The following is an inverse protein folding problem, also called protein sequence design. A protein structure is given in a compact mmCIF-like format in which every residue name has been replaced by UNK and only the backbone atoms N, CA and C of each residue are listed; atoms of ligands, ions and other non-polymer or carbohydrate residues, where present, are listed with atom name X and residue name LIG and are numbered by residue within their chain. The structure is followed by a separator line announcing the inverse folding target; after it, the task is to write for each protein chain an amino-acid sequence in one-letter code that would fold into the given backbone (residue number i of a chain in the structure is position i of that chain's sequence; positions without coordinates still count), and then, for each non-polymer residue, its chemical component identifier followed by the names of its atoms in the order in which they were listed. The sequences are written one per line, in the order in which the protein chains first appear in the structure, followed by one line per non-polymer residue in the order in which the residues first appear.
data_IF_553238480882
#
_entry.id   IF_553238480882
#
_cell.length_a   1.000
_cell.length_b   1.000
_cell.length_c   1.000
_cell.angle_alpha   90.00
_cell.angle_beta   90.00
_cell.angle_gamma   90.00
#
_symmetry.space_group_name_H-M   'P 1'
#
loop_
_entity.id
_entity.type
_entity.pdbx_description
1 polymer ?
#
# COMPACT_ATOMS: atom_id res chain seq x y z
N UNK A 1 -2.86 -0.10 32.42
CA UNK A 1 -2.25 -1.34 31.53
C UNK A 1 -0.94 -2.16 32.42
N UNK A 2 -1.50 -3.40 33.09
CA UNK A 2 -0.40 -3.96 33.45
C UNK A 2 -0.41 -5.35 33.09
N UNK A 3 -0.86 -5.88 31.82
CA UNK A 3 -0.52 -7.11 31.54
C UNK A 3 0.48 -7.59 31.60
N UNK A 4 0.91 -9.35 31.31
CA UNK A 4 2.51 -9.44 31.08
C UNK A 4 2.68 -9.15 29.73
N UNK A 5 3.92 -9.52 29.55
CA UNK A 5 4.49 -9.63 28.14
C UNK A 5 3.68 -10.59 27.48
N UNK A 6 3.12 -12.00 28.01
CA UNK A 6 2.36 -12.82 26.96
C UNK A 6 1.07 -11.95 26.60
N UNK A 7 0.62 -11.27 27.82
CA UNK A 7 -0.90 -10.95 27.47
C UNK A 7 -0.60 -10.01 26.59
N UNK A 8 0.34 -9.09 26.49
CA UNK A 8 0.38 -7.77 25.38
C UNK A 8 0.79 -8.29 24.60
N UNK A 9 1.20 -9.70 23.79
CA UNK A 9 1.36 -10.40 22.39
C UNK A 9 0.26 -10.96 22.01
N UNK A 10 -0.67 -11.44 23.10
CA UNK A 10 -1.76 -12.38 22.31
C UNK A 10 -2.94 -10.85 22.30
N UNK A 11 -2.79 -9.87 23.22
CA UNK A 11 -3.96 -8.67 22.76
C UNK A 11 -3.66 -8.32 21.07
N UNK A 12 -2.37 -8.51 20.32
CA UNK A 12 -1.92 -7.26 19.47
C UNK A 12 -2.67 -7.90 18.22
N UNK A 13 -3.40 -7.08 18.14
CA UNK A 13 -4.11 -7.05 16.17
C UNK A 13 -3.37 -7.23 15.24
N UNK A 14 -4.26 -8.02 14.76
CA UNK A 14 -3.26 -8.26 12.88
C UNK A 14 -3.19 -6.91 12.18
N UNK A 15 -1.86 -6.56 11.96
CA UNK A 15 -2.02 -5.22 11.12
C UNK A 15 -3.23 -4.99 9.73
N UNK A 16 -3.67 -4.06 9.63
CA UNK A 16 -4.25 -3.71 8.49
C UNK A 16 -3.74 -2.49 7.58
N UNK A 17 -3.62 -2.51 5.85
CA UNK A 17 -3.41 -1.44 5.27
C UNK A 17 -4.62 -1.08 4.50
N UNK A 18 -4.64 0.43 4.25
CA UNK A 18 -5.42 1.38 3.25
C UNK A 18 -4.36 1.02 1.60
N UNK A 19 -5.24 0.84 0.77
CA UNK A 19 -4.56 1.20 -0.60
C UNK A 19 -5.61 2.26 -1.08
N UNK A 20 -4.67 3.12 -1.91
CA UNK A 20 -6.05 3.73 -2.92
C UNK A 20 -5.09 3.94 -4.36
N UNK A 21 -6.37 3.63 -4.94
CA UNK A 21 -6.28 3.62 -6.56
C UNK A 21 -6.86 4.65 -7.01
N UNK A 22 -6.39 5.49 -7.78
CA UNK A 22 -7.05 6.50 -8.58
C UNK A 22 -7.76 6.49 -9.77
N UNK A 23 -9.33 6.33 -9.84
CA UNK A 23 -10.33 6.35 -10.63
C UNK A 23 -9.53 6.70 -12.16
N UNK A 24 -9.42 7.54 -12.38
CA UNK A 24 -8.24 8.65 -13.45
C UNK A 24 -7.18 8.90 -12.75
N UNK A 25 -5.87 7.78 -13.42
CA UNK A 25 -4.51 8.03 -13.05
C UNK A 25 -3.91 9.03 -13.77
N UNK A 26 -4.24 9.30 -14.73
CA UNK A 26 -3.69 10.57 -15.93
C UNK A 26 -3.98 12.00 -14.59
N UNK A 27 -5.20 11.83 -14.71
CA UNK A 27 -6.07 12.97 -14.12
C UNK A 27 -5.53 13.29 -12.23
N UNK A 28 -5.25 12.12 -11.82
CA UNK A 28 -4.27 12.15 -10.18
C UNK A 28 -2.65 12.43 -10.37
N UNK A 29 -2.29 11.98 -11.45
CA UNK A 29 -0.60 11.96 -11.94
C UNK A 29 -0.60 13.75 -12.26
N UNK A 30 -1.35 14.19 -13.21
CA UNK A 30 -1.63 15.69 -13.31
C UNK A 30 -1.65 15.77 -11.93
N UNK A 31 -3.04 16.04 -11.12
CA UNK A 31 -2.44 16.72 -9.80
C UNK A 31 -1.58 16.91 -8.80
N UNK A 32 -0.68 15.84 -8.91
CA UNK A 32 0.49 15.59 -7.93
C UNK A 32 1.44 16.06 -8.30
N UNK A 33 1.49 16.46 -9.76
CA UNK A 33 2.77 16.86 -10.37
C UNK A 33 2.58 18.94 -9.97
N UNK A 34 1.29 19.10 -9.89
CA UNK A 34 0.76 20.48 -9.44
C UNK A 34 1.22 20.71 -8.22
N UNK A 35 0.62 19.69 -7.41
CA UNK A 35 1.52 20.15 -6.23
C UNK A 35 2.34 20.34 -5.72
N UNK A 36 3.13 19.16 -6.43
CA UNK A 36 4.99 19.27 -6.14
C UNK A 36 5.69 20.03 -6.92
N UNK A 37 4.74 21.24 -8.20
CA UNK A 37 5.28 22.20 -8.60
C UNK A 37 5.30 23.29 -7.87
N UNK A 38 3.84 23.47 -7.15
CA UNK A 38 3.68 24.79 -6.08
C UNK A 38 4.40 24.72 -4.54
N UNK A 39 4.64 23.20 -4.32
CA UNK A 39 5.35 23.01 -3.37
C UNK A 39 6.37 23.80 -2.90
N UNK A 40 7.43 23.27 -4.73
CA UNK A 40 8.81 23.21 -4.87
C UNK A 40 9.26 25.18 -5.43
N UNK A 41 7.94 25.35 -5.41
CA UNK A 41 7.74 26.64 -5.89
C UNK A 41 7.59 27.57 -4.37
N UNK A 42 7.05 27.41 -3.22
CA UNK A 42 6.52 27.70 -2.22
C UNK A 42 8.40 27.94 -1.38
N UNK A 43 8.80 26.33 -1.85
CA UNK A 43 10.11 26.29 -0.92
C UNK A 43 11.26 27.36 -1.35
N UNK A 44 11.31 27.57 -3.01
CA UNK A 44 12.33 28.44 -3.82
C UNK A 44 11.76 30.13 -3.32
N UNK A 45 10.47 30.30 -3.16
CA UNK A 45 9.94 31.76 -2.77
C UNK A 45 10.56 32.16 -1.16
N UNK A 46 10.35 31.03 -0.43
CA UNK A 46 10.94 30.96 0.90
C UNK A 46 12.70 31.05 1.23
N UNK A 47 13.10 30.15 0.49
CA UNK A 47 14.88 30.50 0.39
C UNK A 47 15.15 31.52 -0.36
N UNK A 48 14.56 32.58 -1.67
CA UNK A 48 14.81 33.57 -1.85
C UNK A 48 14.48 34.89 -1.19
N UNK A 49 13.85 34.62 -0.08
CA UNK A 49 13.03 35.98 0.84
C UNK A 49 12.18 36.65 0.09
N UNK A 50 11.48 35.87 -0.58
CA UNK A 50 10.37 36.53 -1.22
C UNK A 50 9.52 37.50 -0.40
N UNK A 51 9.02 38.79 -0.43
CA UNK A 51 8.58 39.44 0.90
C UNK A 51 7.16 39.20 0.55
N UNK A 52 6.14 38.45 -0.11
CA UNK A 52 4.90 38.36 -0.70
C UNK A 52 4.79 37.00 -1.09
N UNK A 53 4.49 36.10 0.21
CA UNK A 53 4.49 34.64 -0.31
C UNK A 53 2.85 34.26 -0.56
N UNK A 54 2.27 35.22 -0.23
CA UNK A 54 0.69 34.69 -0.32
C UNK A 54 0.27 34.44 -1.40
N UNK A 55 0.35 34.52 -2.79
CA UNK A 55 0.35 33.77 -4.16
C UNK A 55 0.91 32.50 -4.17
N UNK A 56 2.26 32.24 -3.43
CA UNK A 56 2.71 30.82 -3.50
C UNK A 56 2.02 29.58 -2.23
N UNK A 57 1.51 30.40 -1.54
CA UNK A 57 0.70 29.44 -0.08
C UNK A 57 -0.59 29.20 -0.60
N UNK A 58 -1.56 30.32 -1.64
CA UNK A 58 -2.19 30.08 -1.95
C UNK A 58 -2.34 29.06 -3.37
N UNK A 59 -1.72 28.84 -3.82
CA UNK A 59 -0.90 27.75 -5.07
C UNK A 59 -0.96 26.52 -4.44
N UNK A 60 -0.27 26.27 -3.23
CA UNK A 60 -0.04 25.04 -2.66
C UNK A 60 -1.67 24.84 -2.23
N UNK A 61 -2.48 25.40 -1.28
CA UNK A 61 -3.99 24.84 -0.92
C UNK A 61 -4.74 24.28 -2.32
N UNK A 62 -4.72 25.51 -3.59
CA UNK A 62 -5.38 25.13 -4.43
C UNK A 62 -4.76 23.78 -5.61
N UNK A 63 -3.78 22.98 -4.94
CA UNK A 63 -2.98 22.26 -5.73
C UNK A 63 -3.59 21.32 -4.57
N UNK A 64 -3.05 21.22 -3.32
CA UNK A 64 -3.96 20.24 -2.31
C UNK A 64 -5.10 20.02 -2.53
N UNK A 65 -6.28 20.80 -2.92
CA UNK A 65 -7.72 20.67 -2.79
C UNK A 65 -7.98 20.29 -4.70
N UNK A 66 -6.75 20.11 -5.31
CA UNK A 66 -6.65 19.28 -6.61
C UNK A 66 -6.54 17.86 -6.34
N UNK A 67 -5.77 17.51 -5.55
CA UNK A 67 -5.34 16.55 -4.99
C UNK A 67 -6.35 15.52 -4.22
N UNK A 68 -6.92 16.18 -3.58
CA UNK A 68 -8.10 15.72 -2.43
C UNK A 68 -9.25 15.72 -3.59
N UNK A 69 -9.26 16.51 -4.63
CA UNK A 69 -10.86 16.51 -5.32
C UNK A 69 -10.89 15.28 -6.07
N UNK A 70 -9.76 14.12 -5.97
CA UNK A 70 -9.64 13.65 -6.95
C UNK A 70 -10.68 12.18 -6.74
N UNK A 71 -10.99 11.60 -7.35
CA UNK A 71 -12.17 10.20 -7.02
C UNK A 71 -10.86 9.10 -6.77
N UNK A 72 -10.83 8.79 -5.69
CA UNK A 72 -10.25 7.38 -5.84
C UNK A 72 -10.88 5.93 -5.05
N UNK A 73 -10.50 4.75 -5.49
CA UNK A 73 -11.05 3.72 -5.30
C UNK A 73 -10.50 3.22 -3.95
N UNK A 74 -10.72 2.72 -2.81
CA UNK A 74 -10.31 2.20 -1.44
C UNK A 74 -10.46 0.61 -1.19
N UNK A 75 -8.70 0.17 -0.89
CA UNK A 75 -9.26 -1.18 -0.63
C UNK A 75 -8.39 -1.09 1.17
N UNK A 76 -9.36 -1.59 1.59
CA UNK A 76 -8.78 -2.18 2.86
C UNK A 76 -7.81 -3.64 2.69
N UNK A 77 -6.96 -3.56 3.07
CA UNK A 77 -6.30 -5.18 3.37
C UNK A 77 -5.99 -5.54 5.00
N UNK A 78 -6.17 -6.77 5.16
CA UNK A 78 -5.66 -7.31 6.30
C UNK A 78 -4.75 -8.37 6.15
N UNK A 79 -4.00 -8.21 7.18
CA UNK A 79 -3.04 -9.36 7.25
C UNK A 79 -3.76 -10.85 7.79
N UNK A 80 -3.52 -11.77 7.17
CA UNK A 80 -4.21 -13.17 7.50
C UNK A 80 -3.32 -13.54 8.64
N UNK A 81 -4.66 -14.82 9.16
CA UNK A 81 -4.03 -15.41 10.40
C UNK A 81 -2.89 -16.59 9.88
N UNK A 82 -1.35 -16.65 10.62
CA UNK A 82 -0.60 -17.40 10.88
C UNK A 82 -0.39 -19.12 9.66
N UNK A 83 -2.04 -19.68 10.41
CA UNK A 83 -2.21 -20.69 9.84
C UNK A 83 -2.89 -20.89 8.37
N UNK A 84 -3.77 -19.99 8.46
CA UNK A 84 -4.46 -19.38 6.26
C UNK A 84 -3.53 -18.80 5.82
N UNK A 85 -2.60 -18.04 6.17
CA UNK A 85 -1.07 -18.03 5.12
C UNK A 85 -0.36 -18.54 5.13
N UNK A 86 0.16 -19.99 5.75
CA UNK A 86 0.44 -21.19 5.63
C UNK A 86 -0.61 -22.53 4.48
N UNK A 87 -1.86 -22.20 4.84
CA UNK A 87 -2.43 -22.93 4.20
C UNK A 87 -2.57 -22.49 2.99
N UNK A 88 -2.77 -21.12 2.10
CA UNK A 88 -2.72 -20.54 1.43
C UNK A 88 -1.29 -20.70 -0.12
N UNK A 89 -0.18 -20.68 0.97
CA UNK A 89 1.14 -21.27 0.35
C UNK A 89 0.83 -22.77 -0.19
N UNK A 90 0.52 -23.25 0.79
CA UNK A 90 0.54 -25.01 0.20
C UNK A 90 -0.25 -25.05 -1.19
N UNK A 91 -1.54 -24.25 -0.92
CA UNK A 91 -2.77 -24.65 -1.79
C UNK A 91 -1.93 -24.63 -3.01
N UNK A 92 -0.97 -23.32 -3.22
CA UNK A 92 -0.34 -22.86 -4.58
C UNK A 92 0.99 -22.77 -4.49
N UNK A 93 1.24 -23.83 -4.66
CA UNK A 93 3.15 -24.11 -4.41
C UNK A 93 3.47 -23.73 -5.77
N UNK A 94 4.72 -23.33 -5.34
CA UNK A 94 5.87 -23.13 -6.80
C UNK A 94 5.82 -24.00 -7.69
N UNK A 95 6.13 -24.16 -9.08
CA UNK A 95 6.47 -25.14 -9.81
C UNK A 95 8.03 -25.58 -9.64
N UNK A 96 8.54 -26.73 -9.84
CA UNK A 96 9.95 -26.80 -10.05
C UNK A 96 10.60 -26.22 -10.57
N UNK A 97 10.31 -25.40 -11.71
CA UNK A 97 11.46 -24.49 -12.32
C UNK A 97 11.22 -22.93 -11.42
N UNK A 98 9.98 -22.46 -11.14
CA UNK A 98 9.88 -21.48 -10.04
C UNK A 98 11.03 -21.29 -8.98
N UNK A 99 10.65 -22.31 -8.25
CA UNK A 99 11.60 -23.06 -7.11
C UNK A 99 12.88 -23.18 -7.41
N UNK A 100 13.66 -23.48 -8.59
CA UNK A 100 15.03 -23.36 -8.89
C UNK A 100 14.80 -21.25 -8.86
N UNK A 101 14.40 -21.35 -9.52
CA UNK A 101 14.79 -19.14 -9.41
C UNK A 101 14.20 -18.52 -7.99
N UNK A 102 13.38 -19.71 -6.96
CA UNK A 102 13.67 -19.37 -5.42
C UNK A 102 12.38 -18.53 -5.00
N UNK A 103 11.90 -18.51 -6.08
CA UNK A 103 10.16 -18.31 -5.65
C UNK A 103 9.55 -19.22 -4.59
N UNK A 104 8.75 -18.89 -3.54
CA UNK A 104 8.14 -19.98 -2.50
C UNK A 104 6.52 -20.24 -2.94
N UNK A 105 6.33 -19.66 -3.63
CA UNK A 105 4.37 -20.05 -4.00
C UNK A 105 4.25 -19.70 -5.76
N UNK A 106 3.31 -20.09 -6.54
CA UNK A 106 2.89 -19.90 -8.22
C UNK A 106 2.55 -18.47 -7.73
N UNK A 107 3.55 -17.74 -8.88
CA UNK A 107 3.70 -16.62 -8.94
C UNK A 107 2.44 -15.98 -9.67
N UNK A 108 1.78 -16.78 -10.56
CA UNK A 108 0.54 -16.60 -10.99
C UNK A 108 -0.64 -16.69 -10.47
N UNK A 109 -0.57 -17.94 -10.37
CA UNK A 109 -2.05 -18.51 -8.98
C UNK A 109 -2.19 -17.74 -7.89
N UNK A 110 -0.90 -17.79 -7.37
CA UNK A 110 -1.40 -16.78 -5.65
C UNK A 110 -1.31 -15.73 -5.40
N UNK A 111 -1.39 -14.99 -6.85
CA UNK A 111 -1.51 -13.01 -6.83
C UNK A 111 -3.29 -13.48 -5.97
N UNK A 112 -4.27 -13.91 -7.15
CA UNK A 112 -5.55 -13.62 -7.53
C UNK A 112 -6.35 -14.23 -5.73
N UNK A 113 -5.87 -15.66 -5.76
CA UNK A 113 -5.76 -15.88 -4.33
C UNK A 113 -5.51 -15.45 -2.75
N UNK A 114 -4.39 -14.75 -2.79
CA UNK A 114 -3.79 -13.70 -2.06
C UNK A 114 -5.20 -12.21 -1.63
N UNK A 115 -5.35 -11.90 -2.53
CA UNK A 115 -6.80 -10.98 -2.99
C UNK A 115 -7.74 -11.22 -2.75
N UNK A 116 -8.11 -12.19 -2.75
CA UNK A 116 -9.69 -12.81 -2.14
C UNK A 116 -9.61 -13.10 -0.97
N UNK A 117 -8.34 -13.44 -0.08
CA UNK A 117 -8.35 -13.87 1.34
C UNK A 117 -8.11 -12.15 2.06
N UNK A 118 -7.29 -11.26 1.16
CA UNK A 118 -6.42 -10.45 2.16
C UNK A 118 -7.45 -9.42 2.15
N UNK A 119 -7.77 -9.00 0.69
CA UNK A 119 -8.86 -7.53 0.37
C UNK A 119 -10.45 -7.94 1.52
N UNK A 120 -10.78 -6.42 2.41
CA UNK A 120 -11.76 -6.91 3.20
C UNK A 120 -13.18 -5.94 2.11
N UNK A 121 -14.06 -6.54 2.20
CA UNK A 121 -15.18 -6.03 1.38
C UNK A 121 -16.00 -5.16 2.26
N UNK A 122 -16.18 -4.36 1.63
CA UNK A 122 -16.82 -3.37 2.33
C UNK A 122 -18.22 -3.40 2.93
N UNK A 123 -18.76 -3.02 3.81
CA UNK A 123 -19.81 -3.60 4.81
C UNK A 123 -21.33 -3.61 3.89
N UNK A 124 -21.71 -4.57 3.77
CA UNK A 124 -23.01 -4.74 3.00
C UNK A 124 -22.48 -4.78 1.46
N UNK A 125 -21.37 -5.69 1.34
CA UNK A 125 -20.90 -6.01 -0.28
C UNK A 125 -20.16 -7.29 -0.14
N UNK A 126 -20.17 -7.93 -0.75
CA UNK A 126 -19.71 -9.49 -0.90
C UNK A 126 -18.35 -9.45 -1.48
N UNK A 127 -17.05 -10.22 -1.07
CA UNK A 127 -16.01 -9.92 -0.95
C UNK A 127 -16.02 -10.62 -2.57
N UNK A 128 -14.64 -10.14 -2.63
CA UNK A 128 -14.21 -10.47 -4.94
C UNK A 128 -13.41 -12.07 -4.39
N UNK A 129 -14.13 -13.21 -5.23
CA UNK A 129 -13.74 -14.45 -5.42
C UNK A 129 -12.31 -14.04 -5.91
N UNK A 130 -11.76 -15.51 -6.40
CA UNK A 130 -10.15 -15.42 -7.00
C UNK A 130 -10.48 -15.24 -8.24
N UNK A 131 -11.60 -16.23 -8.63
CA UNK A 131 -12.16 -15.98 -10.06
C UNK A 131 -12.09 -14.50 -10.48
N UNK A 132 -12.91 -13.54 -9.79
CA UNK A 132 -13.29 -12.11 -9.84
C UNK A 132 -11.83 -11.68 -10.19
N UNK A 133 -10.76 -11.75 -8.86
CA UNK A 133 -10.17 -10.97 -9.18
C UNK A 133 -8.89 -10.89 -10.26
N UNK A 134 -9.21 -12.70 -11.01
CA UNK A 134 -8.24 -13.25 -12.27
C UNK A 134 -8.82 -12.45 -13.26
N UNK A 135 -10.30 -12.28 -13.49
CA UNK A 135 -11.19 -11.70 -14.39
C UNK A 135 -10.60 -10.47 -14.14
N UNK A 136 -10.59 -9.35 -13.50
CA UNK A 136 -10.06 -8.01 -13.44
C UNK A 136 -9.56 -8.00 -14.22
N UNK A 137 -8.11 -8.72 -13.69
CA UNK A 137 -6.75 -8.63 -14.21
C UNK A 137 -6.76 -9.34 -15.57
N UNK A 138 -7.63 -9.74 -16.30
CA UNK A 138 -7.49 -10.25 -18.26
C UNK A 138 -8.08 -9.38 -18.79
N UNK A 139 -9.34 -8.80 -18.12
CA UNK A 139 -10.19 -7.76 -18.44
C UNK A 139 -9.36 -6.59 -18.61
N UNK A 140 -8.17 -6.21 -18.05
CA UNK A 140 -7.64 -5.15 -18.04
C UNK A 140 -8.22 -4.18 -16.71
N UNK A 141 -9.09 -4.44 -15.89
CA UNK A 141 -10.07 -3.40 -15.36
C UNK A 141 -9.04 -2.95 -13.87
N UNK A 142 -8.12 -3.98 -13.99
CA UNK A 142 -7.24 -3.00 -13.09
C UNK A 142 -5.98 -3.18 -14.30
N UNK A 143 -4.77 -2.03 -13.97
CA UNK A 143 -3.66 -1.92 -14.45
C UNK A 143 -2.50 -3.08 -13.98
N UNK A 144 -1.67 -3.20 -14.52
CA UNK A 144 -0.38 -4.19 -13.93
C UNK A 144 -0.11 -3.61 -12.62
N UNK A 145 0.21 -2.25 -13.00
CA UNK A 145 1.15 -1.51 -11.46
C UNK A 145 0.04 -1.43 -10.47
N UNK A 146 -1.90 -0.84 -10.72
CA UNK A 146 -2.65 -1.19 -9.75
C UNK A 146 -2.30 -2.65 -9.19
N UNK A 147 -2.37 -3.83 -9.39
CA UNK A 147 -2.74 -5.13 -9.15
C UNK A 147 -1.50 -5.50 -8.34
N UNK A 148 0.08 -4.83 -9.19
CA UNK A 148 0.97 -4.89 -8.17
C UNK A 148 1.16 -4.38 -7.01
N UNK A 149 0.57 -3.10 -7.01
CA UNK A 149 0.76 -2.37 -6.06
C UNK A 149 -0.19 -3.11 -4.49
N UNK A 150 -1.57 -3.34 -4.86
CA UNK A 150 -2.36 -4.32 -4.18
C UNK A 150 -1.68 -5.59 -3.54
N UNK A 151 -1.16 -6.43 -4.16
CA UNK A 151 -0.39 -7.75 -4.21
C UNK A 151 0.63 -7.73 -2.81
N UNK A 152 2.14 -6.60 -3.54
CA UNK A 152 2.95 -6.32 -2.83
C UNK A 152 2.33 -5.59 -1.17
N UNK A 153 1.23 -4.97 -1.23
CA UNK A 153 0.98 -4.59 0.20
C UNK A 153 0.13 -5.79 0.96
N UNK A 154 -0.43 -6.71 0.29
CA UNK A 154 -1.13 -8.01 0.56
C UNK A 154 0.61 -8.88 1.50
N UNK A 155 1.44 -8.87 0.62
CA UNK A 155 2.65 -9.64 0.82
C UNK A 155 3.47 -9.26 1.89
N UNK A 156 3.68 -7.59 2.33
CA UNK A 156 4.42 -6.97 3.14
C UNK A 156 3.21 -6.84 4.55
N UNK A 157 2.31 -6.89 4.19
CA UNK A 157 1.08 -7.13 5.54
C UNK A 157 1.26 -8.37 6.45
N UNK A 158 1.30 -9.56 5.39
CA UNK A 158 2.05 -11.18 6.05
C UNK A 158 2.93 -11.31 6.65
N UNK A 159 3.91 -10.46 5.56
CA UNK A 159 5.83 -10.84 6.27
C UNK A 159 5.67 -10.10 7.93
N UNK A 160 4.97 -9.34 8.21
CA UNK A 160 5.13 -8.78 9.33
C UNK A 160 6.28 -8.51 10.35
N UNK A 161 7.09 -7.73 9.43
CA UNK A 161 8.56 -7.19 9.11
C UNK A 161 8.24 -6.00 10.04
N UNK A 162 8.80 -5.88 11.29
CA UNK A 162 8.79 -4.48 12.06
C UNK A 162 9.78 -3.48 11.05
N UNK A 163 8.85 -2.21 10.70
CA UNK A 163 9.83 -1.18 10.11
C UNK A 163 10.83 -0.71 10.88
N UNK A 164 12.11 -1.40 10.76
CA UNK A 164 12.94 -0.82 11.78
C UNK A 164 13.57 0.42 10.40
N UNK A 165 13.24 1.31 11.00
CA UNK A 165 14.00 2.66 10.35
C UNK A 165 14.67 3.17 11.47
N UNK A 166 16.17 2.42 11.32
CA UNK A 166 17.14 3.41 12.11
C UNK A 166 17.34 4.45 11.31
N UNK A 167 17.13 5.89 11.69
CA UNK A 167 17.12 7.19 11.63
C UNK A 167 18.77 7.38 11.54
N UNK A 168 18.93 7.94 9.81
CA UNK A 168 20.75 7.97 10.05
C UNK A 168 21.20 9.14 10.87
N UNK A 169 22.11 8.08 11.80
CA UNK A 169 22.76 9.28 13.29
C UNK A 169 22.60 8.32 14.45
N UNK A 170 22.84 7.23 14.42
CA UNK A 170 22.52 6.04 15.89
C UNK A 170 23.64 5.51 15.63
N UNK A 171 24.90 6.19 15.48
CA UNK A 171 26.41 6.06 16.00
C UNK A 171 26.94 6.65 16.78
N UNK A 172 26.32 6.32 17.84
CA UNK A 172 26.80 6.45 19.34
C UNK A 172 27.60 6.00 20.15
N UNK A 173 28.82 6.11 19.64
CA UNK A 173 29.91 5.03 19.77
C UNK A 173 30.06 5.60 21.33
N UNK A 174 29.96 5.01 22.76
CA UNK A 174 30.24 5.18 23.84
C UNK A 174 31.95 5.40 24.24
N UNK A 175 31.82 6.81 24.56
CA UNK A 175 33.34 7.03 24.76
C UNK A 175 34.08 6.24 26.43
#
# INVERSE_FOLDING_TARGET
MTGTLRDRLRARQLPTAVVRLPADPAGYAAAEQYFDAATRALQLAQARQVPDLGPYEQAVKDATAAVEGQAVEVFTLRCLAPADWEALITEHPASDEQRKQGWQWDVVEFRPALLAEAVVAPEGEKALSESDWRFLAEQGQLTVGELDLLFATAVNLQTRQPQVSVGKGSAGTPS
#
